data_IF_465990359082
#
_entry.id   IF_465990359082
#
_cell.length_a   1.000
_cell.length_b   1.000
_cell.length_c   1.000
_cell.angle_alpha   90.00
_cell.angle_beta   90.00
_cell.angle_gamma   90.00
#
_symmetry.space_group_name_H-M   'P 1'
#
loop_
_entity.id
_entity.type
_entity.pdbx_description
1 polymer ?
#
# COMPACT_ATOMS: atom_id res chain seq x y z
N UNK A 1 3.46 13.53 14.16
CA UNK A 1 2.23 13.28 14.39
C UNK A 1 1.76 13.79 12.85
N UNK A 2 1.59 12.81 12.36
CA UNK A 2 0.97 13.17 10.81
C UNK A 2 -0.17 13.25 10.34
N UNK A 3 -0.46 14.32 9.58
CA UNK A 3 -1.95 14.89 9.17
C UNK A 3 -2.48 14.03 8.77
N UNK A 4 -3.89 13.57 9.69
CA UNK A 4 -4.60 12.34 9.65
C UNK A 4 -5.41 12.69 8.03
N UNK A 5 -4.79 13.77 7.56
CA UNK A 5 -5.23 13.94 5.98
C UNK A 5 -4.32 12.73 5.06
N UNK A 6 -3.00 12.93 5.28
CA UNK A 6 -2.11 12.08 4.20
C UNK A 6 -1.94 10.82 4.23
N UNK A 7 -3.24 10.20 4.89
CA UNK A 7 -3.20 8.53 4.86
C UNK A 7 -4.52 8.65 3.78
N UNK A 8 -5.61 9.47 4.03
CA UNK A 8 -6.69 9.26 3.12
C UNK A 8 -6.31 10.41 2.04
N UNK A 9 -5.36 11.06 1.51
CA UNK A 9 -5.50 11.73 0.02
C UNK A 9 -4.07 10.54 -0.47
N UNK A 10 -3.39 9.36 0.67
CA UNK A 10 -2.83 8.41 -0.25
C UNK A 10 -3.35 7.10 -0.68
N UNK A 11 -4.32 7.22 0.66
CA UNK A 11 -5.44 6.00 0.01
C UNK A 11 -6.54 6.04 -1.21
N UNK A 12 -6.75 8.21 -1.39
CA UNK A 12 -7.19 8.75 -2.26
C UNK A 12 -6.55 8.45 -3.85
N UNK A 13 -4.64 8.46 -3.65
CA UNK A 13 -4.66 8.55 -4.79
C UNK A 13 -4.14 7.00 -5.64
N UNK A 14 -4.32 6.30 -4.98
CA UNK A 14 -4.74 4.78 -5.27
C UNK A 14 -5.82 4.19 -5.48
N UNK A 15 -7.11 4.94 -5.42
CA UNK A 15 -8.50 5.02 -5.66
C UNK A 15 -8.45 4.94 -6.87
N UNK A 16 -9.46 4.46 -7.72
CA UNK A 16 -9.66 4.88 -9.16
C UNK A 16 -9.43 4.15 -10.14
N UNK A 17 -9.38 4.40 -11.57
CA UNK A 17 -8.22 3.79 -12.59
C UNK A 17 -6.87 3.62 -13.02
N UNK A 18 -6.48 3.20 -12.70
CA UNK A 18 -4.55 3.76 -12.23
C UNK A 18 -4.38 4.31 -10.55
N UNK A 19 -3.31 4.84 -10.73
CA UNK A 19 -2.56 5.47 -9.47
C UNK A 19 -2.52 7.30 -9.91
N UNK A 20 -3.11 8.21 -9.00
CA UNK A 20 -2.01 9.47 -8.94
C UNK A 20 -1.00 9.59 -8.24
N UNK A 21 -0.22 9.56 -9.61
CA UNK A 21 1.62 9.15 -8.87
C UNK A 21 2.19 10.41 -8.64
N UNK A 22 1.45 11.29 -9.29
CA UNK A 22 1.80 13.13 -8.32
C UNK A 22 1.44 13.11 -7.35
N UNK A 23 0.52 13.11 -6.79
CA UNK A 23 -0.35 13.15 -5.46
C UNK A 23 0.44 11.89 -4.51
N UNK A 24 1.09 10.95 -4.77
CA UNK A 24 2.09 9.70 -4.14
C UNK A 24 3.06 10.40 -4.37
N UNK A 25 3.86 10.66 -4.66
CA UNK A 25 5.32 10.97 -4.52
C UNK A 25 5.15 12.73 -3.80
N UNK A 26 4.47 13.32 -4.06
CA UNK A 26 4.11 14.65 -2.79
C UNK A 26 3.89 14.35 -1.76
N UNK A 27 3.04 13.08 -1.37
CA UNK A 27 2.81 12.89 0.23
C UNK A 27 3.88 11.87 0.61
N UNK A 28 4.38 10.86 0.06
CA UNK A 28 5.58 10.09 -0.01
C UNK A 28 7.45 11.03 0.59
N UNK A 29 6.80 11.42 -0.61
CA UNK A 29 8.43 12.25 -0.50
C UNK A 29 8.35 13.27 0.78
N UNK A 30 7.62 13.50 1.46
CA UNK A 30 7.61 14.37 2.81
C UNK A 30 7.53 13.67 3.51
N UNK A 31 7.63 12.53 3.61
CA UNK A 31 7.63 11.46 4.82
C UNK A 31 8.36 10.87 5.98
N UNK A 32 8.76 10.94 6.72
CA UNK A 32 10.24 10.69 7.81
C UNK A 32 9.75 8.95 8.32
N UNK A 33 11.14 8.56 8.98
CA UNK A 33 10.81 7.34 9.53
C UNK A 33 9.65 6.98 10.58
N UNK A 34 9.04 8.04 11.27
CA UNK A 34 8.19 8.52 12.00
C UNK A 34 6.94 8.07 11.24
N UNK A 35 6.69 8.69 10.36
CA UNK A 35 5.28 8.64 9.33
C UNK A 35 5.11 7.52 8.28
N UNK A 36 6.41 6.71 8.15
CA UNK A 36 6.77 5.19 7.84
C UNK A 36 6.17 3.99 9.08
N UNK A 37 6.82 4.26 10.09
CA UNK A 37 6.34 3.79 11.46
C UNK A 37 4.41 3.66 11.64
N UNK A 38 4.32 5.12 12.00
CA UNK A 38 2.53 5.27 11.89
C UNK A 38 2.08 4.74 10.93
N UNK A 39 2.07 4.61 9.61
CA UNK A 39 1.45 4.20 8.19
C UNK A 39 1.50 2.39 8.66
N UNK A 40 2.53 2.07 8.75
CA UNK A 40 2.59 0.82 9.12
C UNK A 40 2.18 0.34 10.31
N UNK A 41 2.18 0.49 11.14
CA UNK A 41 1.48 0.34 12.56
C UNK A 41 -0.17 0.66 12.11
N UNK A 42 -0.74 1.27 11.32
CA UNK A 42 -2.02 1.31 11.22
C UNK A 42 -2.75 0.21 10.09
N UNK A 43 -1.64 -0.82 9.83
CA UNK A 43 -1.97 -1.78 8.98
C UNK A 43 -1.47 -2.48 8.76
N UNK A 44 -2.02 -3.22 9.98
CA UNK A 44 -0.89 -4.63 10.86
C UNK A 44 -1.55 -5.69 10.37
N UNK A 45 -2.48 -5.79 9.14
CA UNK A 45 -2.60 -6.72 8.41
C UNK A 45 -1.51 -7.52 6.95
N UNK A 46 -0.93 -5.98 6.70
CA UNK A 46 0.14 -5.78 5.71
C UNK A 46 1.39 -5.87 6.35
N UNK A 47 2.00 -5.61 7.48
CA UNK A 47 2.97 -5.93 8.25
C UNK A 47 2.80 -6.49 9.22
N UNK A 48 3.80 -7.55 9.86
CA UNK A 48 3.58 -8.41 10.84
C UNK A 48 5.15 -8.46 11.20
N UNK A 49 5.42 -8.56 12.24
CA UNK A 49 6.42 -8.90 13.05
C UNK A 49 7.05 -10.13 13.05
N UNK A 50 8.05 -10.57 13.31
CA UNK A 50 8.51 -11.68 13.47
C UNK A 50 9.40 -11.81 14.97
N UNK A 51 9.77 -13.20 15.88
CA UNK A 51 9.98 -13.24 16.80
C UNK A 51 11.32 -12.15 17.36
N UNK A 52 11.62 -11.65 16.35
CA UNK A 52 13.31 -11.08 16.12
C UNK A 52 12.99 -9.61 16.19
N UNK A 53 11.61 -9.21 16.08
CA UNK A 53 11.22 -7.68 15.75
C UNK A 53 11.17 -7.33 14.81
N UNK A 54 11.74 -8.48 13.48
CA UNK A 54 11.53 -7.64 12.10
C UNK A 54 10.42 -7.53 11.90
N UNK A 55 10.20 -6.13 11.17
CA UNK A 55 8.79 -5.95 10.61
C UNK A 55 9.09 -7.02 8.89
N UNK A 56 8.17 -7.33 8.45
CA UNK A 56 7.83 -8.30 7.63
C UNK A 56 6.35 -8.04 6.71
N UNK A 57 6.44 -7.62 5.45
CA UNK A 57 4.75 -8.21 4.83
C UNK A 57 4.54 -9.52 5.04
N UNK A 58 3.37 -9.44 5.40
CA UNK A 58 2.54 -10.83 5.20
C UNK A 58 2.12 -11.09 4.07
N UNK A 59 3.58 -12.48 3.57
CA UNK A 59 3.67 -12.76 2.72
C UNK A 59 2.48 -13.69 2.03
N UNK A 60 1.93 -14.68 2.63
CA UNK A 60 0.71 -15.22 1.94
C UNK A 60 -0.52 -13.86 1.45
N UNK A 61 -0.65 -12.92 2.05
CA UNK A 61 -1.39 -11.93 1.62
C UNK A 61 -0.69 -11.23 0.54
N UNK A 62 0.45 -10.92 0.34
CA UNK A 62 1.24 -10.61 -0.74
C UNK A 62 0.75 -11.24 -2.01
N UNK A 63 0.86 -12.87 -1.72
CA UNK A 63 0.30 -13.25 -3.00
C UNK A 63 -0.47 -13.84 -3.74
N UNK A 64 -1.64 -13.66 -2.28
CA UNK A 64 -3.34 -13.33 -2.60
C UNK A 64 -3.58 -11.99 -3.55
N UNK A 65 -2.65 -10.77 -3.64
CA UNK A 65 -2.68 -9.75 -4.05
C UNK A 65 -1.95 -10.24 -5.59
N UNK A 66 -0.95 -10.45 -5.69
CA UNK A 66 -0.50 -10.62 -6.75
C UNK A 66 -1.42 -11.58 -7.95
N UNK A 67 -2.38 -12.75 -7.33
CA UNK A 67 -2.97 -13.89 -7.98
C UNK A 67 -4.50 -12.67 -8.46
N UNK A 68 -4.29 -12.10 -7.52
CA UNK A 68 -5.77 -11.74 -8.15
C UNK A 68 -5.60 -10.59 -9.50
N UNK A 69 -4.64 -9.39 -9.23
CA UNK A 69 -3.81 -8.68 -10.34
C UNK A 69 -3.51 -9.52 -11.30
N UNK A 70 -3.36 -10.66 -11.36
CA UNK A 70 -3.14 -11.69 -12.59
C UNK A 70 -4.20 -11.85 -13.02
N UNK A 71 -5.46 -12.48 -12.20
CA UNK A 71 -6.59 -12.19 -12.84
C UNK A 71 -7.42 -11.50 -13.43
N UNK A 72 -7.18 -9.95 -12.77
CA UNK A 72 -7.80 -8.69 -13.60
C UNK A 72 -6.99 -8.79 -15.28
N UNK A 73 -5.57 -8.88 -14.89
CA UNK A 73 -4.86 -8.58 -16.33
C UNK A 73 -5.37 -9.45 -17.36
N UNK A 74 -5.69 -10.86 -16.80
CA UNK A 74 -6.30 -12.02 -17.72
C UNK A 74 -8.14 -11.62 -18.22
N UNK A 75 -8.54 -11.07 -17.33
CA UNK A 75 -9.55 -10.54 -17.84
C UNK A 75 -9.30 -9.24 -19.00
N UNK A 76 -9.14 -8.29 -18.48
CA UNK A 76 -8.22 -7.54 -19.57
C UNK A 76 -8.18 -7.56 -20.85
N UNK A 77 -7.20 -8.90 -20.47
CA UNK A 77 -6.68 -9.58 -22.41
C UNK A 77 -7.95 -10.08 -22.63
N UNK A 78 -9.53 -10.82 -22.35
CA UNK A 78 -10.73 -11.42 -23.07
C UNK A 78 -11.00 -10.35 -23.53
N UNK A 79 -11.09 -9.00 -22.89
CA UNK A 79 -12.26 -8.31 -23.00
C UNK A 79 -11.85 -6.56 -24.05
N UNK A 80 -10.29 -6.92 -24.43
CA UNK A 80 -9.81 -5.92 -25.57
C UNK A 80 -10.32 -6.74 -26.98
#
# INVERSE_FOLDING_TARGET
>A
MDPPNDFEALTKAFSGFGVDEDSMVSILGKWHSQHLESFRKRTPKFFLEDERLFERWDDHHIACLTKEFLRFKVLMFFLL
#
